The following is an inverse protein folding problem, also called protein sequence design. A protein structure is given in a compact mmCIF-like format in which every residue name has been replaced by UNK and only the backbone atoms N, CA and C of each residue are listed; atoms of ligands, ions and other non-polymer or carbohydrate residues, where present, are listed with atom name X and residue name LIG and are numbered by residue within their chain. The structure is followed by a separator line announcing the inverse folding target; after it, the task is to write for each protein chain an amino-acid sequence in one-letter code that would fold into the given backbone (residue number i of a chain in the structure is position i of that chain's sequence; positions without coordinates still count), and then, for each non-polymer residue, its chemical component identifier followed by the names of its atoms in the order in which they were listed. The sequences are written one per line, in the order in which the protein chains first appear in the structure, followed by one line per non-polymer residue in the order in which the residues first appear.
data_IF_520206698729
#
_entry.id   IF_520206698729
#
_cell.length_a   1.000
_cell.length_b   1.000
_cell.length_c   1.000
_cell.angle_alpha   90.00
_cell.angle_beta   90.00
_cell.angle_gamma   90.00
#
_symmetry.space_group_name_H-M   'P 1'
#
loop_
_entity.id
_entity.type
_entity.pdbx_description
1 polymer ?
#
# COMPACT_ATOMS: atom_id res chain seq x y z
N UNK A 1 49.64 13.46 -26.96
CA UNK A 1 51.06 12.63 -27.36
C UNK A 1 50.79 10.95 -27.10
N UNK A 2 50.82 9.97 -27.94
CA UNK A 2 50.63 8.89 -27.68
C UNK A 2 49.16 7.68 -27.52
N UNK A 3 48.53 7.59 -28.49
CA UNK A 3 47.69 6.49 -28.50
C UNK A 3 48.15 5.22 -28.44
N UNK A 4 47.15 4.26 -27.40
CA UNK A 4 48.15 2.55 -27.21
C UNK A 4 46.32 2.03 -27.80
N UNK A 5 46.59 1.53 -29.03
CA UNK A 5 45.41 0.71 -29.86
C UNK A 5 45.48 -0.85 -29.00
N UNK A 6 44.84 -1.14 -28.49
CA UNK A 6 44.64 -2.96 -28.22
C UNK A 6 43.68 -3.49 -29.49
N UNK A 7 44.44 -4.38 -29.95
CA UNK A 7 44.00 -5.65 -30.99
C UNK A 7 43.25 -6.71 -29.97
N UNK A 8 42.05 -6.77 -30.31
CA UNK A 8 41.92 -8.61 -29.83
C UNK A 8 41.69 -9.47 -30.89
N UNK A 9 42.15 -10.59 -30.75
CA UNK A 9 42.21 -11.93 -31.63
C UNK A 9 41.61 -12.54 -31.18
N UNK A 10 40.49 -12.72 -32.21
CA UNK A 10 39.67 -14.05 -32.13
C UNK A 10 40.18 -15.42 -32.75
N UNK A 11 40.80 -16.66 -31.44
CA UNK A 11 40.63 -17.84 -31.86
C UNK A 11 39.56 -18.58 -32.35
N UNK A 12 39.37 -19.24 -33.51
CA UNK A 12 38.02 -19.65 -34.03
C UNK A 12 38.88 -21.50 -33.57
N UNK A 13 38.16 -22.17 -32.71
CA UNK A 13 38.63 -23.24 -32.84
C UNK A 13 37.62 -24.45 -33.29
N UNK A 14 38.01 -24.96 -34.72
CA UNK A 14 37.04 -26.14 -35.44
C UNK A 14 37.21 -27.14 -34.77
N UNK A 15 36.62 -28.34 -34.29
CA UNK A 15 36.32 -29.53 -33.75
C UNK A 15 35.79 -30.15 -34.92
N UNK A 16 36.49 -31.20 -36.03
CA UNK A 16 35.32 -31.82 -36.32
C UNK A 16 35.47 -33.80 -36.14
N UNK A 17 34.25 -33.68 -35.58
CA UNK A 17 33.97 -35.38 -34.75
C UNK A 17 33.82 -36.53 -36.32
N UNK A 18 34.91 -36.86 -36.14
CA UNK A 18 34.28 -38.51 -37.57
C UNK A 18 33.87 -39.38 -36.47
N UNK A 19 32.37 -39.75 -36.62
CA UNK A 19 31.68 -41.23 -35.88
C UNK A 19 32.08 -42.47 -37.74
N UNK A 20 32.61 -43.23 -36.60
CA UNK A 20 32.39 -44.76 -37.32
C UNK A 20 31.41 -45.29 -37.04
N UNK A 21 30.76 -45.84 -38.05
CA UNK A 21 29.65 -46.85 -37.84
C UNK A 21 30.00 -48.14 -37.80
N UNK A 22 29.45 -49.23 -36.97
CA UNK A 22 29.51 -50.22 -36.36
C UNK A 22 28.53 -51.24 -36.96
N UNK A 23 28.83 -52.55 -37.40
CA UNK A 23 28.02 -53.33 -38.47
C UNK A 23 26.80 -53.98 -37.67
N UNK A 24 25.68 -54.10 -37.48
CA UNK A 24 24.70 -54.89 -36.92
C UNK A 24 24.76 -56.13 -37.51
N UNK A 25 24.97 -57.53 -36.13
CA UNK A 25 24.26 -58.64 -36.28
C UNK A 25 23.43 -59.26 -36.88
N UNK A 26 23.30 -60.26 -38.11
CA UNK A 26 22.44 -60.77 -38.96
C UNK A 26 21.98 -61.91 -38.07
N UNK A 27 20.46 -62.25 -37.73
CA UNK A 27 19.48 -63.23 -37.00
C UNK A 27 19.17 -63.73 -37.70
N UNK A 28 19.33 -65.42 -37.81
CA UNK A 28 18.86 -66.68 -37.99
C UNK A 28 17.41 -66.40 -37.10
N UNK A 29 16.23 -66.78 -38.23
CA UNK A 29 14.63 -67.13 -37.55
C UNK A 29 14.70 -68.91 -36.90
N UNK A 30 14.34 -68.55 -35.67
CA UNK A 30 14.20 -69.66 -34.82
C UNK A 30 12.56 -70.16 -35.28
N UNK A 31 11.83 -71.37 -35.48
CA UNK A 31 10.69 -71.78 -35.86
C UNK A 31 9.83 -71.33 -34.30
N UNK A 32 8.58 -70.89 -34.37
CA UNK A 32 7.44 -70.10 -33.63
C UNK A 32 6.73 -72.04 -33.07
N UNK A 33 6.26 -71.96 -32.36
CA UNK A 33 5.57 -72.83 -31.71
C UNK A 33 4.84 -72.21 -31.16
N UNK A 34 3.17 -72.42 -31.90
CA UNK A 34 1.93 -71.70 -31.20
C UNK A 34 1.52 -72.52 -29.89
N UNK A 35 1.67 -71.54 -28.92
CA UNK A 35 1.27 -71.30 -27.59
C UNK A 35 -0.27 -71.11 -27.68
N UNK A 36 -1.20 -71.60 -26.84
CA UNK A 36 -2.73 -70.32 -26.70
C UNK A 36 -2.14 -69.50 -25.64
N UNK A 37 -2.30 -68.22 -26.06
CA UNK A 37 -2.34 -67.09 -25.36
C UNK A 37 -3.65 -66.62 -24.55
N UNK A 38 -3.85 -67.19 -23.16
CA UNK A 38 -4.84 -66.89 -22.17
C UNK A 38 -4.84 -65.47 -22.49
N UNK A 39 -5.68 -64.81 -22.87
CA UNK A 39 -5.98 -63.07 -23.09
C UNK A 39 -6.73 -62.71 -21.57
N UNK A 40 -5.36 -62.16 -20.67
CA UNK A 40 -6.13 -61.62 -19.29
C UNK A 40 -6.50 -60.32 -19.86
N UNK A 41 -8.00 -60.54 -19.48
CA UNK A 41 -8.56 -59.22 -19.31
C UNK A 41 -8.15 -58.03 -18.55
N UNK A 42 -7.27 -56.94 -18.66
CA UNK A 42 -7.12 -56.07 -17.73
C UNK A 42 -8.70 -55.08 -16.91
N UNK A 43 -8.56 -55.69 -15.86
CA UNK A 43 -9.38 -54.55 -14.58
C UNK A 43 -9.49 -52.61 -15.29
N UNK A 44 -10.07 -52.28 -15.32
CA UNK A 44 -9.47 -50.75 -15.41
C UNK A 44 -9.00 -50.28 -14.18
N UNK A 45 -8.20 -49.86 -14.16
CA UNK A 45 -6.87 -49.26 -13.24
C UNK A 45 -7.85 -47.87 -12.83
N UNK A 46 -8.35 -47.58 -11.56
CA UNK A 46 -8.86 -46.66 -11.44
C UNK A 46 -8.32 -45.55 -11.16
N UNK A 47 -8.42 -44.76 -12.14
CA UNK A 47 -8.01 -42.95 -12.45
C UNK A 47 -8.19 -42.17 -10.99
N UNK A 48 -7.07 -42.69 -10.50
CA UNK A 48 -7.37 -41.22 -9.17
C UNK A 48 -7.28 -40.26 -9.45
N UNK A 49 -8.69 -39.07 -9.21
CA UNK A 49 -8.84 -37.64 -9.78
C UNK A 49 -8.23 -37.05 -8.20
N UNK A 50 -7.20 -36.23 -8.73
CA UNK A 50 -6.61 -36.01 -7.53
C UNK A 50 -8.00 -34.54 -6.80
N UNK A 51 -7.74 -34.97 -5.55
CA UNK A 51 -8.88 -34.32 -4.71
C UNK A 51 -8.23 -32.77 -5.23
N UNK A 52 -9.14 -31.98 -5.22
CA UNK A 52 -8.86 -30.12 -5.60
C UNK A 52 -8.05 -29.70 -3.96
N UNK A 53 -6.71 -29.55 -4.32
CA UNK A 53 -5.57 -28.88 -4.02
C UNK A 53 -6.69 -27.61 -3.08
N UNK A 54 -6.63 -27.15 -2.05
CA UNK A 54 -7.21 -26.15 -1.27
C UNK A 54 -6.33 -25.30 -1.18
N UNK A 55 -6.89 -23.46 -2.16
CA UNK A 55 -6.62 -22.64 -2.50
C UNK A 55 -6.03 -21.69 -0.85
N UNK A 56 -4.96 -22.01 -0.72
CA UNK A 56 -4.01 -21.31 0.30
C UNK A 56 -4.68 -20.00 0.43
N UNK A 57 -5.30 -19.65 1.47
CA UNK A 57 -5.98 -18.58 2.63
C UNK A 57 -4.97 -17.52 2.46
N UNK A 58 -5.05 -16.83 1.72
CA UNK A 58 -4.24 -15.43 1.50
C UNK A 58 -3.87 -14.75 2.90
N UNK A 59 -2.83 -14.23 2.91
CA UNK A 59 -2.12 -13.72 4.08
C UNK A 59 -2.85 -12.47 4.49
N UNK A 60 -3.63 -11.88 5.53
CA UNK A 60 -4.57 -11.32 6.13
C UNK A 60 -4.00 -9.50 5.29
N UNK A 61 -2.38 -9.58 5.33
CA UNK A 61 -1.82 -8.22 5.29
C UNK A 61 -1.66 -8.33 3.17
N UNK A 62 -2.34 -9.28 2.94
CA UNK A 62 -1.63 -9.45 1.63
C UNK A 62 -3.28 -8.30 0.71
N UNK A 63 -3.02 -7.38 -0.13
CA UNK A 63 -4.16 -6.31 -0.96
C UNK A 63 -5.43 -7.36 -1.53
N UNK A 64 -4.86 -8.87 -1.59
CA UNK A 64 -6.14 -9.48 -2.24
C UNK A 64 -6.72 -10.04 -0.71
N UNK A 65 -6.36 -10.18 0.36
CA UNK A 65 -7.29 -10.46 1.57
C UNK A 65 -7.84 -9.12 1.86
N UNK A 66 -7.05 -8.37 1.74
CA UNK A 66 -7.67 -6.86 1.96
C UNK A 66 -9.35 -6.40 0.70
N UNK A 67 -8.63 -6.88 -0.42
CA UNK A 67 -9.37 -6.64 -1.25
C UNK A 67 -11.29 -7.11 -1.16
N UNK A 68 -10.89 -8.82 -0.59
CA UNK A 68 -11.88 -9.32 -0.20
C UNK A 68 -12.43 -9.52 0.80
N UNK A 69 -12.08 -8.08 1.82
CA UNK A 69 -12.89 -8.36 2.87
C UNK A 69 -13.92 -6.77 2.68
N UNK A 70 -15.23 -7.65 4.10
CA UNK A 70 -16.11 -6.15 3.77
C UNK A 70 -15.60 -4.84 4.99
N UNK A 71 -15.90 -3.79 4.05
CA UNK A 71 -16.04 -2.76 5.33
C UNK A 71 -17.16 -1.86 4.99
N UNK A 72 -18.33 -2.21 6.04
CA UNK A 72 -19.48 -1.98 5.96
C UNK A 72 -19.41 0.01 6.83
N UNK A 73 -18.43 0.22 7.19
CA UNK A 73 -18.55 1.82 7.88
C UNK A 73 -19.44 1.49 8.78
N UNK A 74 -20.17 3.27 8.98
CA UNK A 74 -20.82 2.80 10.48
C UNK A 74 -21.50 4.33 9.83
N UNK A 75 -22.64 4.88 10.39
CA UNK A 75 -23.09 6.45 10.68
C UNK A 75 -21.46 7.26 11.59
N UNK A 76 -21.44 8.12 10.97
CA UNK A 76 -20.69 8.72 12.03
C UNK A 76 -21.06 9.66 13.11
N UNK A 77 -20.79 9.48 14.28
CA UNK A 77 -21.39 9.42 15.54
C UNK A 77 -20.51 11.38 16.12
N UNK A 78 -21.94 11.97 16.74
CA UNK A 78 -20.87 13.12 17.00
C UNK A 78 -21.05 13.05 18.70
N UNK A 79 -20.03 12.94 19.05
CA UNK A 79 -19.52 13.14 20.11
C UNK A 79 -20.05 14.74 20.99
N UNK A 80 -19.33 15.25 20.67
CA UNK A 80 -18.92 17.14 20.62
C UNK A 80 -18.51 17.60 19.83
N UNK A 81 -19.32 18.87 19.84
CA UNK A 81 -18.79 20.26 18.60
C UNK A 81 -17.76 21.10 19.20
N UNK A 82 -17.15 21.25 18.59
CA UNK A 82 -15.82 21.98 19.02
C UNK A 82 -15.91 23.31 18.60
N UNK A 83 -14.86 24.15 18.79
CA UNK A 83 -14.67 25.66 18.45
C UNK A 83 -14.45 25.54 17.02
N UNK A 84 -14.84 26.30 16.47
CA UNK A 84 -15.33 26.54 15.11
C UNK A 84 -13.88 27.46 14.28
N UNK A 85 -13.73 26.40 13.22
CA UNK A 85 -12.32 27.17 12.13
C UNK A 85 -13.18 28.52 11.54
N UNK A 86 -12.25 28.95 10.41
CA UNK A 86 -12.75 30.54 10.00
C UNK A 86 -14.05 29.80 9.10
N UNK A 87 -13.68 29.29 8.49
CA UNK A 87 -15.01 29.02 7.27
C UNK A 87 -15.58 27.38 7.33
N UNK A 88 -15.16 26.93 8.61
CA UNK A 88 -15.78 25.58 8.94
C UNK A 88 -16.34 25.31 9.94
N UNK A 89 -16.86 24.65 10.40
CA UNK A 89 -17.49 23.77 11.66
C UNK A 89 -16.60 22.35 12.48
N UNK A 90 -16.41 22.40 13.50
CA UNK A 90 -15.59 21.24 14.10
C UNK A 90 -16.30 19.89 14.54
N UNK A 91 -16.12 18.76 14.89
CA UNK A 91 -16.63 17.61 15.86
C UNK A 91 -15.45 17.21 16.10
N UNK A 92 -15.51 16.21 17.44
CA UNK A 92 -15.07 15.03 17.69
C UNK A 92 -16.24 14.15 17.49
N UNK A 93 -16.43 13.17 16.90
CA UNK A 93 -16.89 11.73 16.47
C UNK A 93 -16.01 10.85 16.69
N UNK A 94 -16.86 9.78 17.05
CA UNK A 94 -16.34 8.59 16.40
C UNK A 94 -16.88 7.72 14.59
N UNK A 95 -16.88 6.52 14.29
CA UNK A 95 -17.17 5.58 13.48
C UNK A 95 -17.02 4.09 14.08
N UNK A 96 -17.24 3.12 13.64
CA UNK A 96 -17.33 2.15 14.24
C UNK A 96 -16.29 1.03 12.89
N UNK A 97 -15.63 0.17 13.67
CA UNK A 97 -13.87 -0.85 12.43
C UNK A 97 -14.16 -1.66 13.49
N UNK A 98 -14.76 -3.15 12.70
CA UNK A 98 -14.89 -4.12 13.66
C UNK A 98 -15.72 -4.43 14.75
N UNK A 99 -16.63 -3.34 15.21
CA UNK A 99 -17.00 -2.97 16.10
C UNK A 99 -16.49 -2.08 17.32
N UNK A 100 -15.13 -1.94 16.74
CA UNK A 100 -14.16 -0.70 17.80
C UNK A 100 -14.99 0.65 17.42
N UNK A 101 -15.22 1.31 18.37
CA UNK A 101 -15.34 2.63 18.51
C UNK A 101 -13.87 3.23 17.85
N UNK A 102 -13.87 3.92 16.67
CA UNK A 102 -12.54 4.60 16.18
C UNK A 102 -12.99 6.43 16.31
N UNK A 103 -12.12 7.10 17.36
CA UNK A 103 -12.36 8.23 17.54
C UNK A 103 -11.87 9.27 16.42
N UNK A 104 -12.41 10.66 15.83
CA UNK A 104 -11.62 11.16 14.82
C UNK A 104 -11.96 12.88 14.51
N UNK A 105 -11.40 13.51 14.32
CA UNK A 105 -11.93 14.88 13.65
C UNK A 105 -12.81 15.11 12.82
N UNK A 106 -13.80 15.37 12.78
CA UNK A 106 -14.66 15.67 11.48
C UNK A 106 -14.75 17.53 11.03
N UNK A 107 -14.57 18.12 10.11
CA UNK A 107 -14.84 19.14 9.80
C UNK A 107 -16.01 19.70 8.88
N UNK A 108 -16.91 20.09 8.64
CA UNK A 108 -17.73 20.47 7.65
C UNK A 108 -17.73 21.75 7.04
N UNK A 109 -17.43 22.42 6.05
CA UNK A 109 -17.82 23.29 5.91
C UNK A 109 -18.68 24.44 6.04
N UNK A 110 -18.85 25.27 6.29
CA UNK A 110 -20.17 26.23 6.89
C UNK A 110 -20.51 26.72 5.02
N UNK A 111 -21.73 27.68 5.12
CA UNK A 111 -22.25 27.95 3.70
C UNK A 111 -23.76 26.76 2.86
N UNK A 112 -23.63 26.70 2.16
CA UNK A 112 -25.25 26.06 1.37
C UNK A 112 -24.40 24.95 1.11
N UNK A 113 -24.85 23.48 1.29
CA UNK A 113 -24.55 22.26 1.10
C UNK A 113 -24.67 21.98 -0.26
N UNK A 114 -24.11 21.84 -0.92
CA UNK A 114 -24.31 21.28 -2.45
C UNK A 114 -25.50 19.87 -2.49
N UNK A 115 -26.06 19.79 -3.57
CA UNK A 115 -27.13 19.28 -3.67
C UNK A 115 -26.50 17.80 -3.64
N UNK A 116 -25.50 17.70 -3.94
CA UNK A 116 -24.75 15.82 -4.43
C UNK A 116 -24.03 16.25 -2.85
N UNK A 117 -23.65 16.83 -1.81
CA UNK A 117 -22.91 16.99 -0.86
C UNK A 117 -21.30 17.56 -1.19
N UNK A 118 -20.77 17.77 0.16
CA UNK A 118 -19.18 18.61 -0.34
C UNK A 118 -18.42 16.88 -0.64
N UNK A 119 -17.30 17.84 -1.34
CA UNK A 119 -16.02 16.70 -1.81
C UNK A 119 -15.42 16.44 0.10
N UNK A 120 -15.16 15.42 0.07
CA UNK A 120 -14.56 14.89 1.14
C UNK A 120 -13.02 14.53 1.18
N UNK A 121 -12.41 14.27 2.40
CA UNK A 121 -10.84 13.87 2.30
C UNK A 121 -10.83 12.97 3.78
N UNK A 122 -10.52 11.75 3.21
CA UNK A 122 -10.38 10.65 4.77
C UNK A 122 -8.82 11.35 4.69
N UNK A 123 -8.08 11.41 5.92
CA UNK A 123 -7.25 12.51 6.43
C UNK A 123 -6.12 11.19 7.43
N UNK A 124 -5.09 10.90 6.85
CA UNK A 124 -4.76 9.98 7.54
C UNK A 124 -3.01 10.46 7.81
N UNK A 125 -2.99 10.63 9.47
CA UNK A 125 -1.79 10.96 10.40
C UNK A 125 -0.55 9.93 10.29
N UNK A 126 0.76 10.36 10.09
CA UNK A 126 1.83 9.69 10.40
C UNK A 126 2.11 9.71 11.95
N UNK A 127 2.91 8.53 12.16
CA UNK A 127 3.09 7.85 13.91
C UNK A 127 3.07 8.75 14.44
N UNK A 128 2.58 9.00 15.33
CA UNK A 128 2.58 9.85 16.60
C UNK A 128 2.41 8.21 17.88
N UNK A 129 3.29 8.29 18.95
CA UNK A 129 3.31 7.48 19.88
C UNK A 129 1.60 7.18 20.39
N UNK A 130 0.95 6.20 20.72
CA UNK A 130 -0.29 6.18 21.24
C UNK A 130 -0.47 7.03 22.13
N UNK A 131 0.25 6.51 23.00
CA UNK A 131 0.38 7.39 24.44
C UNK A 131 0.09 8.86 24.72
N UNK A 132 0.71 9.67 23.77
CA UNK A 132 0.82 10.76 23.64
C UNK A 132 -0.16 11.24 22.51
N UNK A 133 -0.39 10.55 21.54
CA UNK A 133 -1.37 11.29 20.55
C UNK A 133 -3.07 11.81 21.16
N UNK A 134 -3.45 12.78 21.05
CA UNK A 134 -4.52 13.18 21.02
C UNK A 134 -5.29 13.98 20.04
N UNK A 135 -6.84 13.37 19.05
CA UNK A 135 -7.53 13.47 18.35
C UNK A 135 -7.31 14.85 18.04
N UNK A 136 -7.15 15.92 18.35
CA UNK A 136 -7.66 17.69 18.25
C UNK A 136 -6.21 18.32 18.07
N UNK A 137 -5.57 17.81 18.64
CA UNK A 137 -3.68 18.36 18.50
C UNK A 137 -2.74 18.32 17.48
N UNK A 138 -2.58 17.51 16.63
CA UNK A 138 -1.80 17.42 15.69
C UNK A 138 -2.63 17.63 14.26
N UNK A 139 -1.35 18.21 13.23
CA UNK A 139 -1.87 18.11 11.94
C UNK A 139 -3.26 19.24 11.90
N UNK A 140 -3.18 20.38 12.67
CA UNK A 140 -3.49 21.26 12.54
C UNK A 140 -3.82 22.25 11.64
N UNK A 141 -2.64 22.63 10.95
CA UNK A 141 -2.56 23.50 10.04
C UNK A 141 -2.79 22.65 8.54
N UNK A 142 -2.37 21.43 8.81
CA UNK A 142 -2.72 20.64 7.23
C UNK A 142 -4.14 20.45 7.39
N UNK A 143 -5.54 20.07 8.51
CA UNK A 143 -6.62 20.18 8.42
C UNK A 143 -7.51 21.77 8.16
N UNK A 144 -6.38 22.14 8.70
CA UNK A 144 -7.26 23.88 8.28
C UNK A 144 -6.68 24.44 6.64
N UNK A 145 -5.86 23.72 6.55
CA UNK A 145 -6.25 23.89 4.92
C UNK A 145 -6.91 23.76 4.37
N UNK A 146 -7.52 22.78 3.90
CA UNK A 146 -7.72 21.17 3.20
C UNK A 146 -9.49 21.98 3.60
N UNK A 147 -9.91 21.98 4.85
CA UNK A 147 -11.23 22.32 5.52
C UNK A 147 -11.88 24.10 5.10
N UNK A 148 -10.90 25.11 5.16
CA UNK A 148 -10.95 26.70 4.51
C UNK A 148 -10.83 26.05 3.17
N UNK A 149 -10.47 25.13 2.06
CA UNK A 149 -10.79 25.17 0.94
C UNK A 149 -11.93 24.54 0.48
N UNK A 150 -12.89 24.05 1.26
CA UNK A 150 -14.20 23.77 1.55
C UNK A 150 -14.33 21.73 1.25
N UNK A 151 -13.31 20.96 1.60
CA UNK A 151 -13.54 19.65 1.98
C UNK A 151 -14.09 19.56 3.29
N UNK A 152 -15.12 18.48 3.34
CA UNK A 152 -15.14 17.54 4.62
C UNK A 152 -13.84 17.34 4.62
N UNK A 153 -12.88 17.26 6.19
CA UNK A 153 -11.86 16.64 6.21
C UNK A 153 -12.44 15.65 7.71
N UNK A 154 -11.76 14.39 7.32
CA UNK A 154 -11.98 13.29 8.12
C UNK A 154 -10.67 12.42 8.71
N UNK A 155 -10.37 13.29 9.51
CA UNK A 155 -8.99 13.04 10.12
C UNK A 155 -9.19 11.91 11.17
N UNK A 156 -9.16 10.74 10.88
CA UNK A 156 -9.55 9.59 11.57
C UNK A 156 -8.13 9.35 12.59
N UNK A 157 -8.13 8.86 13.95
CA UNK A 157 -7.67 8.06 14.31
C UNK A 157 -7.18 6.40 14.10
N UNK A 158 -6.31 5.84 14.82
CA UNK A 158 -6.80 4.43 14.50
C UNK A 158 -6.77 3.98 15.78
N UNK A 159 -6.56 2.47 15.76
CA UNK A 159 -7.29 1.50 16.60
C UNK A 159 -6.57 1.91 17.94
N UNK A 160 -6.17 1.83 19.29
CA UNK A 160 -5.89 1.83 20.30
C UNK A 160 -5.20 3.61 20.35
N UNK A 161 -4.89 4.20 19.63
CA UNK A 161 -4.84 6.17 19.88
C UNK A 161 -6.03 6.97 20.38
N UNK A 162 -5.97 7.29 21.55
CA UNK A 162 -6.41 8.91 22.64
C UNK A 162 -7.65 7.37 22.89
N UNK A 163 -8.56 8.25 22.39
CA UNK A 163 -9.88 7.23 23.40
C UNK A 163 -10.43 6.21 22.56
N UNK A 164 -9.57 5.68 21.25
CA UNK A 164 -9.97 4.80 20.43
C UNK A 164 -10.03 3.56 21.12
N UNK A 165 -10.82 2.84 20.65
CA UNK A 165 -10.78 0.97 21.74
C UNK A 165 -9.86 0.28 20.37
N UNK A 166 -9.54 -0.58 21.14
CA UNK A 166 -8.93 -1.90 20.29
C UNK A 166 -6.82 -1.40 20.83
N UNK A 167 -6.17 -2.14 20.23
CA UNK A 167 -4.77 -2.18 20.51
C UNK A 167 -3.80 -1.34 19.42
N UNK A 168 -2.65 -0.98 19.70
CA UNK A 168 -2.39 -0.10 19.23
C UNK A 168 -1.01 -1.00 18.39
N UNK A 169 -1.22 -2.18 17.19
CA UNK A 169 -0.27 -2.96 17.19
C UNK A 169 0.44 -2.58 15.63
N UNK A 170 0.51 -1.31 15.04
CA UNK A 170 0.89 -0.69 13.93
C UNK A 170 0.47 -0.89 12.61
N UNK A 171 1.34 -0.48 11.43
CA UNK A 171 0.47 -0.46 10.33
C UNK A 171 1.13 -1.26 9.51
N UNK A 172 2.04 -1.78 9.53
CA UNK A 172 3.18 -2.49 8.59
C UNK A 172 3.24 -4.22 9.09
N UNK A 173 2.89 -4.48 10.51
CA UNK A 173 2.78 -6.08 10.93
C UNK A 173 1.50 -6.31 10.59
N UNK A 174 0.93 -5.55 11.39
CA UNK A 174 -0.74 -5.95 11.21
C UNK A 174 -1.78 -4.82 10.04
N UNK A 175 -3.01 -5.53 10.01
CA UNK A 175 -4.13 -4.90 9.31
C UNK A 175 -4.64 -4.11 10.07
N UNK A 176 -4.82 -4.09 11.19
CA UNK A 176 -6.12 -3.43 11.94
C UNK A 176 -6.03 -1.82 11.55
N UNK A 177 -4.87 -1.02 11.10
CA UNK A 177 -4.91 0.21 11.04
C UNK A 177 -5.84 0.38 9.46
N UNK A 178 -5.41 -0.49 8.50
CA UNK A 178 -5.69 -0.57 7.38
C UNK A 178 -6.79 -0.63 7.31
N UNK A 179 -7.44 -1.61 8.18
CA UNK A 179 -9.12 -1.58 8.19
C UNK A 179 -9.91 -0.87 8.70
N UNK A 180 -9.35 0.28 9.72
CA UNK A 180 -9.88 1.60 10.13
C UNK A 180 -9.97 2.42 9.12
N UNK A 181 -8.80 2.46 8.50
CA UNK A 181 -9.29 3.60 7.01
C UNK A 181 -10.15 2.91 5.85
N UNK A 182 -10.42 1.73 6.33
CA UNK A 182 -11.31 1.30 4.89
C UNK A 182 -12.63 1.95 5.57
N UNK A 183 -12.94 1.33 6.63
CA UNK A 183 -14.05 1.70 7.46
C UNK A 183 -14.59 2.57 7.55
N UNK A 184 -13.58 4.12 7.59
CA UNK A 184 -13.71 5.22 7.70
C UNK A 184 -14.03 5.79 6.28
N UNK A 185 -13.34 5.40 5.30
CA UNK A 185 -13.49 5.89 4.05
C UNK A 185 -15.58 5.32 3.62
N UNK A 186 -15.88 3.91 4.29
CA UNK A 186 -17.27 3.92 3.63
C UNK A 186 -18.32 4.20 4.91
N UNK A 187 -18.43 4.79 6.24
CA UNK A 187 -18.65 5.66 6.72
C UNK A 187 -18.65 7.18 6.25
N UNK A 188 -17.12 7.82 5.34
CA UNK A 188 -17.41 9.20 5.09
C UNK A 188 -18.85 9.08 4.13
N UNK A 189 -18.87 7.63 2.97
CA UNK A 189 -19.24 7.82 1.98
C UNK A 189 -21.18 7.85 2.28
N UNK A 190 -21.22 7.67 3.72
CA UNK A 190 -22.90 7.12 4.36
C UNK A 190 -22.88 8.86 4.63
N UNK A 191 -22.05 9.75 4.63
CA UNK A 191 -22.16 10.92 5.60
C UNK A 191 -22.96 11.94 4.69
N UNK A 192 -24.14 12.51 5.62
CA UNK A 192 -25.30 12.80 4.59
C UNK A 192 -24.94 14.70 4.22
N UNK A 193 -23.53 15.13 4.25
CA UNK A 193 -23.25 16.23 3.98
C UNK A 193 -22.11 15.72 2.84
N UNK A 194 -21.88 14.58 2.47
CA UNK A 194 -20.78 13.93 1.71
C UNK A 194 -21.23 13.48 0.56
N UNK A 195 -20.55 14.09 -0.53
CA UNK A 195 -20.42 13.90 -1.96
C UNK A 195 -19.61 11.96 -2.27
N UNK A 196 -20.23 10.88 -2.56
CA UNK A 196 -19.23 9.70 -2.35
C UNK A 196 -18.66 9.53 -3.44
N UNK A 197 -18.95 10.14 -4.73
CA UNK A 197 -17.99 9.90 -5.95
C UNK A 197 -17.12 11.11 -5.54
N UNK A 198 -17.24 11.90 -4.83
CA UNK A 198 -15.64 12.67 -4.72
C UNK A 198 -15.36 13.19 -3.36
N UNK A 199 -14.75 12.09 -3.11
CA UNK A 199 -13.93 11.50 -1.49
C UNK A 199 -12.59 10.96 -2.10
N UNK A 200 -11.39 12.17 -1.65
CA UNK A 200 -10.40 11.94 -1.83
C UNK A 200 -9.42 11.45 0.04
N UNK A 201 -8.14 11.29 -0.40
CA UNK A 201 -7.00 10.59 0.53
C UNK A 201 -5.80 11.34 0.78
N UNK A 202 -5.93 12.32 1.76
CA UNK A 202 -4.59 12.47 1.91
C UNK A 202 -3.81 11.88 3.11
N UNK A 203 -2.26 11.41 3.18
CA UNK A 203 -1.81 10.98 4.13
C UNK A 203 -0.16 11.63 4.32
N UNK A 204 -0.11 11.66 5.61
CA UNK A 204 1.68 11.53 6.05
C UNK A 204 2.51 10.71 6.28
N UNK A 205 3.56 10.37 5.75
CA UNK A 205 4.80 9.24 6.69
C UNK A 205 4.34 7.86 6.97
N UNK A 206 3.87 7.28 7.37
CA UNK A 206 2.84 5.89 7.88
C UNK A 206 1.59 6.19 7.29
N UNK A 207 0.18 7.39 7.28
CA UNK A 207 -0.60 7.99 6.59
C UNK A 207 -0.06 7.59 5.19
N UNK A 208 0.78 7.97 4.56
CA UNK A 208 1.00 7.76 3.03
C UNK A 208 1.06 6.09 2.67
N UNK A 209 1.52 5.45 3.33
CA UNK A 209 1.39 3.92 3.37
C UNK A 209 -0.09 3.40 3.45
N UNK A 210 -0.57 3.61 4.61
CA UNK A 210 -2.26 3.10 4.03
C UNK A 210 -2.91 4.37 3.12
N UNK A 211 -2.91 5.16 2.89
CA UNK A 211 -3.44 5.97 1.74
C UNK A 211 -2.99 5.04 0.37
N UNK A 212 -1.78 4.91 0.13
CA UNK A 212 -1.43 3.89 -1.39
C UNK A 212 -2.35 2.67 -1.26
N UNK A 213 -2.08 1.78 0.31
CA UNK A 213 -2.89 0.65 0.45
C UNK A 213 -4.34 0.82 -0.10
N UNK A 214 -4.72 1.91 0.47
CA UNK A 214 -6.42 1.99 0.10
C UNK A 214 -6.80 2.13 -1.37
N UNK A 215 -5.98 2.70 -2.19
CA UNK A 215 -6.25 3.35 -3.06
C UNK A 215 -5.79 2.04 -4.12
N UNK A 216 -5.07 1.10 -3.97
CA UNK A 216 -4.83 -0.45 -4.86
C UNK A 216 -6.07 -1.44 -4.04
N UNK A 217 -6.57 -1.02 -2.92
CA UNK A 217 -7.33 -2.12 -2.22
C UNK A 217 -9.10 -2.03 -2.97
N UNK A 218 -9.50 0.09 -2.68
CA UNK A 218 -10.81 0.19 -3.03
C UNK A 218 -10.96 0.96 -4.30
N UNK A 219 -12.19 1.15 -5.26
CA UNK A 219 -12.00 2.41 -6.16
C UNK A 219 -12.86 3.46 -5.75
N UNK A 220 -12.75 3.90 -4.83
CA UNK A 220 -13.87 4.54 -3.82
C UNK A 220 -12.98 5.82 -3.79
N UNK A 221 -11.59 5.71 -3.51
CA UNK A 221 -10.75 6.68 -3.22
C UNK A 221 -10.46 7.42 -5.14
N UNK A 222 -10.65 8.88 -4.98
CA UNK A 222 -10.53 9.39 -6.50
C UNK A 222 -9.90 10.23 -6.66
N UNK A 223 -8.58 10.09 -5.72
CA UNK A 223 -7.62 11.02 -5.90
C UNK A 223 -6.74 10.67 -4.66
N UNK A 224 -5.62 10.28 -4.55
CA UNK A 224 -4.42 10.56 -3.51
C UNK A 224 -3.24 11.40 -3.66
N UNK A 225 -3.25 11.82 -2.34
CA UNK A 225 -1.86 13.03 -1.96
C UNK A 225 -1.22 12.29 -1.01
N UNK A 226 0.06 12.09 -0.96
CA UNK A 226 1.20 11.51 -0.08
C UNK A 226 2.10 12.34 -0.03
N UNK A 227 2.44 12.81 1.80
CA UNK A 227 3.36 13.89 1.96
C UNK A 227 4.34 12.68 2.69
N UNK A 228 6.02 12.45 2.24
CA UNK A 228 6.92 12.06 2.79
C UNK A 228 6.09 10.68 3.13
N UNK A 229 5.84 9.92 2.34
CA UNK A 229 5.34 8.61 2.48
C UNK A 229 6.06 7.44 2.67
N UNK A 230 5.56 6.44 3.48
CA UNK A 230 6.40 5.33 4.14
C UNK A 230 5.66 4.36 2.21
N UNK A 231 6.00 4.30 1.06
CA UNK A 231 5.26 3.91 -0.20
C UNK A 231 6.43 3.06 -0.56
N UNK A 232 6.90 2.59 -0.04
CA UNK A 232 8.14 1.62 -0.94
C UNK A 232 7.66 -0.01 -0.86
N UNK A 233 8.52 -0.93 -1.44
CA UNK A 233 8.06 -2.32 -1.48
C UNK A 233 8.88 -3.06 -0.34
N UNK A 234 8.08 -3.75 0.05
CA UNK A 234 8.38 -4.72 1.83
C UNK A 234 9.85 -4.65 1.75
N UNK A 235 10.20 -5.18 0.59
CA UNK A 235 11.87 -5.68 0.59
C UNK A 235 12.78 -4.11 0.47
N UNK A 236 12.23 -3.18 0.05
CA UNK A 236 12.66 -1.67 0.58
C UNK A 236 12.40 -1.37 1.70
N UNK A 237 11.63 -1.78 2.76
CA UNK A 237 11.07 -1.29 4.16
C UNK A 237 12.19 -2.42 4.99
N UNK A 238 12.40 -3.24 4.45
CA UNK A 238 13.57 -4.47 4.97
C UNK A 238 14.77 -3.88 4.99
N UNK A 239 15.33 -3.51 3.80
CA UNK A 239 17.09 -3.26 3.70
C UNK A 239 16.93 -2.09 3.71
N UNK A 240 16.13 -1.24 2.81
CA UNK A 240 16.57 0.03 2.32
C UNK A 240 15.84 1.67 3.54
N UNK A 241 15.13 1.26 3.77
CA UNK A 241 14.44 2.24 5.21
C UNK A 241 15.32 2.42 6.72
N UNK A 242 16.56 3.52 6.13
CA UNK A 242 17.25 3.69 7.20
C UNK A 242 16.79 5.18 7.90
N UNK A 243 16.92 5.46 8.90
CA UNK A 243 16.48 6.15 9.57
C UNK A 243 17.87 7.08 9.93
N UNK A 244 18.05 8.35 9.46
CA UNK A 244 19.30 8.55 10.13
C UNK A 244 19.11 9.85 10.94
N UNK A 245 18.01 10.53 11.55
CA UNK A 245 17.35 11.28 12.39
C UNK A 245 17.79 10.70 14.19
N UNK A 246 17.91 11.55 15.01
CA UNK A 246 18.01 10.70 16.71
C UNK A 246 16.24 10.00 16.71
N UNK A 247 16.20 9.94 16.30
CA UNK A 247 14.64 9.04 16.72
C UNK A 247 15.12 7.77 17.43
N UNK A 248 14.40 7.82 18.81
CA UNK A 248 14.54 6.70 20.12
C UNK A 248 13.24 6.09 19.70
N UNK A 249 13.21 4.79 19.14
CA UNK A 249 11.72 4.35 19.35
C UNK A 249 11.12 4.35 20.64
N UNK A 250 10.05 4.67 20.67
CA UNK A 250 9.16 4.77 22.69
C UNK A 250 9.30 2.84 23.11
N UNK A 251 9.79 2.90 24.11
CA UNK A 251 9.75 1.94 24.44
C UNK A 251 8.39 0.54 24.25
N UNK A 252 7.00 1.13 24.31
CA UNK A 252 5.97 0.66 23.43
C UNK A 252 5.70 0.58 22.04
N UNK A 253 6.67 0.80 21.15
CA UNK A 253 6.67 0.46 19.97
C UNK A 253 7.14 -0.84 19.53
N UNK A 254 5.79 -1.82 19.71
CA UNK A 254 5.80 -2.87 19.25
C UNK A 254 6.44 -2.92 17.89
N UNK A 255 6.23 -1.73 17.01
CA UNK A 255 6.41 -1.76 15.27
C UNK A 255 7.18 -2.40 14.39
N UNK A 256 8.26 -2.61 15.03
CA UNK A 256 9.56 -3.31 14.20
C UNK A 256 10.01 -4.87 14.32
N UNK A 257 9.12 -5.28 15.34
CA UNK A 257 9.06 -7.30 15.88
C UNK A 257 9.04 -7.88 14.74
N UNK A 258 7.78 -7.46 13.64
CA UNK A 258 7.15 -8.16 12.72
C UNK A 258 8.65 -8.35 11.66
N UNK A 259 9.20 -7.83 11.09
CA UNK A 259 10.71 -7.79 10.39
C UNK A 259 11.41 -9.00 10.91
N UNK A 260 11.40 -9.44 11.92
CA UNK A 260 12.77 -10.62 11.79
C UNK A 260 11.49 -11.94 12.11
N UNK A 261 10.58 -11.51 12.46
CA UNK A 261 9.52 -12.57 12.90
C UNK A 261 9.03 -13.24 11.13
N UNK A 262 8.72 -12.05 10.76
CA UNK A 262 8.45 -12.48 9.07
C UNK A 262 9.41 -13.07 8.18
N UNK A 263 10.48 -12.79 8.37
CA UNK A 263 11.84 -13.45 7.66
C UNK A 263 11.65 -14.65 8.28
N UNK A 264 11.86 -14.99 9.71
CA UNK A 264 11.88 -16.14 10.03
C UNK A 264 10.75 -17.06 9.58
N UNK A 265 9.39 -16.46 9.74
CA UNK A 265 8.22 -17.12 9.24
C UNK A 265 7.92 -17.63 7.48
N UNK A 266 8.53 -16.50 6.73
CA UNK A 266 8.17 -16.45 5.16
C UNK A 266 9.24 -16.67 4.45
N UNK A 267 10.47 -16.58 5.21
CA UNK A 267 11.68 -16.49 4.09
C UNK A 267 11.93 -14.88 4.14
N UNK A 268 13.36 -14.79 3.39
CA UNK A 268 13.66 -13.36 2.70
C UNK A 268 12.77 -12.93 1.79
N UNK A 269 12.91 -11.64 1.16
CA UNK A 269 12.16 -11.01 0.07
C UNK A 269 13.13 -12.27 -1.61
N UNK A 270 14.46 -12.38 -1.40
CA UNK A 270 15.03 -13.05 -2.23
C UNK A 270 13.87 -14.79 -2.54
N UNK A 271 13.80 -14.99 -1.31
CA UNK A 271 13.58 -16.63 -0.99
C UNK A 271 11.94 -17.17 -1.55
N UNK A 272 11.13 -15.86 -1.06
CA UNK A 272 10.11 -15.80 -1.12
C UNK A 272 9.23 -14.72 -1.60
N UNK A 273 9.57 -14.25 -2.97
CA UNK A 273 8.90 -12.57 -3.57
C UNK A 273 7.53 -12.60 -3.70
N UNK A 274 6.87 -14.00 -4.18
CA UNK A 274 5.81 -14.04 -4.01
C UNK A 274 5.00 -13.88 -2.53
N UNK A 275 5.36 -13.66 -1.87
CA UNK A 275 4.96 -13.01 -0.21
C UNK A 275 4.98 -11.84 0.01
N UNK A 276 5.85 -11.44 -0.19
CA UNK A 276 6.55 -9.96 -0.04
C UNK A 276 5.76 -9.39 -1.16
N UNK A 277 5.82 -9.51 -2.64
CA UNK A 277 5.22 -8.84 -3.55
C UNK A 277 3.34 -8.69 -2.96
N UNK A 278 3.27 -10.02 -2.49
CA UNK A 278 1.35 -10.23 -2.13
C UNK A 278 0.77 -8.61 -1.39
N UNK A 279 1.96 -8.43 -0.82
CA UNK A 279 1.81 -7.21 0.63
C UNK A 279 1.84 -6.03 0.44
N UNK A 280 2.83 -6.13 -0.26
CA UNK A 280 3.41 -4.42 -1.38
C UNK A 280 2.50 -4.13 -2.08
N UNK A 281 2.08 -2.76 -1.53
CA UNK A 281 0.94 -2.11 -2.91
C UNK A 281 1.72 -1.68 -3.90
N UNK A 282 3.25 -1.80 -3.96
CA UNK A 282 3.82 -1.11 -5.41
C UNK A 282 3.86 -2.13 -5.99
N UNK A 283 3.13 -3.89 -6.17
CA UNK A 283 3.34 -4.34 -7.13
C UNK A 283 1.66 -4.60 -7.59
N UNK A 284 0.72 -3.47 -7.18
CA UNK A 284 -0.53 -3.34 -7.53
C UNK A 284 -0.61 -2.03 -8.17
N UNK A 285 0.45 -1.57 -9.01
CA UNK A 285 -0.12 -0.19 -9.47
C UNK A 285 -1.05 -0.04 -10.44
N UNK A 286 -1.10 -0.96 -11.43
CA UNK A 286 -2.16 -0.69 -12.09
C UNK A 286 -3.88 -0.62 -11.76
N UNK A 287 -3.54 -1.11 -10.53
CA UNK A 287 -4.83 -1.05 -9.81
C UNK A 287 -5.14 -0.07 -9.18
N UNK A 288 -4.50 1.24 -9.12
CA UNK A 288 -4.53 2.33 -8.74
C UNK A 288 -6.22 3.19 -8.65
N UNK A 289 -6.82 3.48 -7.96
CA UNK A 289 -8.33 3.89 -7.66
C UNK A 289 -8.12 5.62 -8.19
N UNK A 290 -7.64 6.29 -8.35
CA UNK A 290 -7.31 7.40 -9.47
C UNK A 290 -5.95 7.72 -9.26
N UNK A 291 -5.73 9.16 -9.56
CA UNK A 291 -4.42 10.09 -9.69
C UNK A 291 -3.45 10.24 -8.34
N UNK A 292 -2.43 10.09 -8.34
CA UNK A 292 -1.45 10.58 -7.00
C UNK A 292 -0.89 11.40 -7.00
N UNK A 293 -0.53 12.29 -6.01
CA UNK A 293 -0.08 13.40 -5.74
C UNK A 293 1.38 12.86 -4.93
N UNK A 294 2.75 13.10 -5.09
CA UNK A 294 3.39 12.94 -4.05
C UNK A 294 5.01 14.13 -3.93
N UNK A 295 4.33 14.45 -2.49
CA UNK A 295 5.43 15.53 -2.12
C UNK A 295 6.32 15.05 -1.20
N UNK A 296 7.90 15.43 -1.10
CA UNK A 296 8.92 15.04 -0.35
C UNK A 296 9.95 16.02 -0.03
N UNK A 297 10.29 16.30 1.27
CA UNK A 297 11.56 16.64 1.55
C UNK A 297 12.96 16.21 0.89
N UNK A 298 14.37 16.76 0.25
CA UNK A 298 15.10 15.53 0.17
C UNK A 298 16.31 15.71 1.68
N UNK A 299 16.02 16.36 2.35
CA UNK A 299 16.52 16.61 3.40
C UNK A 299 15.09 15.70 4.95
N UNK A 300 15.28 14.96 4.45
CA UNK A 300 13.82 13.88 5.22
C UNK A 300 14.63 12.59 5.93
N UNK A 301 15.20 13.00 7.11
CA UNK A 301 15.54 11.88 8.07
C UNK A 301 15.08 11.29 9.00
N UNK A 302 13.80 10.93 8.51
CA UNK A 302 12.67 9.79 8.85
C UNK A 302 12.31 8.65 7.66
N UNK A 303 12.36 9.07 6.36
CA UNK A 303 11.62 8.40 5.40
C UNK A 303 12.98 8.70 4.10
N UNK A 304 12.99 7.94 3.47
CA UNK A 304 14.35 7.66 2.02
C UNK A 304 12.96 8.80 0.96
N UNK A 305 13.41 10.12 0.31
CA UNK A 305 13.03 10.43 -0.85
C UNK A 305 12.80 9.63 -1.80
N UNK A 306 14.22 8.70 -2.02
CA UNK A 306 14.50 7.85 -2.98
C UNK A 306 12.91 6.54 -2.89
N UNK A 307 12.06 6.53 -1.81
CA UNK A 307 10.96 5.59 -1.82
C UNK A 307 9.85 6.66 -2.69
N UNK A 308 9.33 8.07 -2.86
CA UNK A 308 8.29 8.64 -3.47
C UNK A 308 9.06 8.60 -4.99
N UNK A 309 10.41 9.08 -5.29
CA UNK A 309 10.94 8.90 -6.37
C UNK A 309 10.56 7.40 -7.09
N UNK A 310 10.75 6.48 -6.61
CA UNK A 310 10.56 5.06 -7.08
C UNK A 310 9.17 4.53 -6.89
N UNK A 311 8.51 5.49 -6.51
CA UNK A 311 6.48 5.04 -6.45
C UNK A 311 6.28 5.84 -7.51
N UNK A 312 7.18 6.77 -8.03
CA UNK A 312 6.11 7.83 -8.73
C UNK A 312 7.06 7.04 -10.41
N UNK A 313 8.12 6.39 -10.45
CA UNK A 313 8.28 5.94 -11.91
C UNK A 313 7.75 4.77 -12.10
N UNK A 314 7.45 3.89 -10.75
CA UNK A 314 7.00 2.93 -11.09
C UNK A 314 5.23 2.96 -11.35
N UNK A 315 4.69 4.10 -10.78
CA UNK A 315 2.98 4.38 -11.13
C UNK A 315 3.17 4.47 -12.80
N UNK A 316 4.25 5.71 -13.17
CA UNK A 316 4.10 6.21 -14.65
C UNK A 316 4.23 4.98 -15.72
N UNK A 317 4.98 3.96 -15.31
CA UNK A 317 5.34 2.87 -16.00
C UNK A 317 3.96 1.59 -16.26
N UNK A 318 3.19 2.02 -15.16
CA UNK A 318 2.23 1.58 -15.14
C UNK A 318 1.22 1.79 -15.73
N UNK A 319 1.16 2.96 -15.92
CA UNK A 319 0.06 3.52 -16.86
C UNK A 319 -0.69 4.68 -16.33
N UNK A 320 -0.05 5.01 -14.81
CA UNK A 320 -0.68 5.99 -14.18
C UNK A 320 -0.51 7.07 -13.95
N UNK A 321 -1.57 8.07 -13.49
CA UNK A 321 -1.25 9.72 -13.20
C UNK A 321 -0.23 9.65 -12.01
N UNK A 322 0.66 10.37 -11.59
CA UNK A 322 1.67 10.10 -10.43
C UNK A 322 2.48 11.38 -10.74
N UNK A 323 2.02 12.40 -9.82
CA UNK A 323 2.38 13.62 -10.08
C UNK A 323 3.71 13.30 -8.54
N UNK A 324 4.88 14.09 -8.90
CA UNK A 324 6.20 14.04 -7.58
C UNK A 324 6.24 15.36 -7.63
N UNK A 325 6.71 16.03 -6.22
CA UNK A 325 7.06 17.21 -5.47
C UNK A 325 8.56 17.07 -5.18
N UNK A 326 9.81 17.43 -5.30
CA UNK A 326 10.49 17.41 -4.00
C UNK A 326 11.04 18.70 -3.66
N UNK A 327 11.31 18.59 -2.52
CA UNK A 327 11.80 19.94 -2.02
C UNK A 327 12.96 20.15 -0.84
N UNK A 328 13.62 20.98 -1.95
CA UNK A 328 15.54 20.42 -1.53
C UNK A 328 15.33 21.31 -0.13
N UNK A 329 16.21 20.39 0.48
CA UNK A 329 17.12 20.59 2.12
C UNK A 329 15.69 20.88 3.08
N UNK A 330 14.37 20.78 2.35
CA UNK A 330 13.32 20.64 3.77
C UNK A 330 13.26 18.76 3.99
N UNK A 331 12.94 19.17 5.07
CA UNK A 331 12.35 18.01 6.47
C UNK A 331 11.71 17.16 6.10
N UNK A 332 10.80 16.11 6.65
CA UNK A 332 9.59 14.80 7.34
C UNK A 332 8.61 15.44 6.81
N UNK A 333 8.44 16.99 7.51
CA UNK A 333 6.96 18.09 7.47
C UNK A 333 7.01 18.92 5.86
N UNK A 334 7.80 18.94 5.52
CA UNK A 334 7.67 19.83 4.35
C UNK A 334 7.83 21.42 4.76
N UNK A 335 8.97 21.67 5.93
CA UNK A 335 8.40 22.80 7.03
C UNK A 335 8.69 23.94 6.16
N UNK A 336 9.51 24.17 5.36
CA UNK A 336 9.86 25.50 4.84
C UNK A 336 9.08 25.52 3.27
N UNK A 337 8.42 24.61 2.66
CA UNK A 337 7.68 24.37 1.40
C UNK A 337 6.31 24.61 1.91
N UNK A 338 5.97 24.68 3.14
CA UNK A 338 4.37 23.54 3.54
C UNK A 338 3.65 24.68 2.83
N UNK A 339 3.81 26.09 2.78
CA UNK A 339 2.38 26.97 1.95
C UNK A 339 2.45 26.43 0.66
N UNK A 340 3.36 26.33 -0.16
CA UNK A 340 3.60 25.92 -1.42
C UNK A 340 2.81 24.62 -1.54
N UNK A 341 3.85 23.40 -0.94
CA UNK A 341 3.01 21.95 -0.91
C UNK A 341 1.41 22.05 -0.63
N UNK A 342 0.80 22.66 0.34
CA UNK A 342 -0.38 23.06 0.93
C UNK A 342 -1.31 23.47 -0.51
N UNK A 343 -0.62 24.72 -1.45
CA UNK A 343 -1.17 24.93 -2.14
C UNK A 343 -1.53 24.23 -3.70
N UNK A 344 -0.19 23.23 -3.76
CA UNK A 344 -0.54 21.91 -4.95
C UNK A 344 -1.53 20.91 -4.40
N UNK A 345 -1.58 20.59 -3.38
CA UNK A 345 -2.41 19.79 -2.57
C UNK A 345 -3.61 20.26 -2.92
N UNK A 346 -4.04 21.26 -2.45
CA UNK A 346 -5.52 21.49 -2.57
C UNK A 346 -6.02 21.69 -4.35
N UNK A 347 -4.66 22.71 -4.99
CA UNK A 347 -4.81 22.35 -6.48
C UNK A 347 -5.10 21.27 -7.02
N UNK A 348 -4.60 19.98 -7.07
CA UNK A 348 -4.72 19.08 -7.52
C UNK A 348 -6.25 18.31 -6.62
N UNK A 349 -6.84 18.08 -5.76
CA UNK A 349 -8.22 17.71 -5.34
C UNK A 349 -8.88 18.47 -5.96
N UNK A 350 -8.49 19.82 -6.09
CA UNK A 350 -9.56 20.63 -6.94
C UNK A 350 -9.81 20.10 -8.08
N UNK A 351 -8.81 19.89 -8.84
CA UNK A 351 -8.87 19.02 -10.29
C UNK A 351 -9.49 17.75 -10.55
N UNK A 352 -9.67 17.01 -9.37
CA UNK A 352 -10.11 15.73 -9.58
C UNK A 352 -11.73 15.69 -8.91
N UNK A 353 -11.77 16.33 -7.70
CA UNK A 353 -12.94 16.10 -6.53
C UNK A 353 -14.24 17.11 -6.56
N UNK A 354 -14.09 18.41 -7.31
CA UNK A 354 -14.47 19.23 -8.05
C UNK A 354 -14.73 19.29 -9.04
#
# INVERSE_FOLDING_TARGET
MKKTLVVFLAFLVAITACTEATPMPTHTPIPVTDTPTQTSTLEPTATFTPAPTATPVPHPMSIIALRNQEYPGSEITVVKELDRGVNYRRYYVYYLSEGLKIYALLTIPNGEKPEEGFPAIVFNHGYIPPDVYKTTERYIAYVDQLARAGYVVFRIDYRGHDQSEGEATGAYGDPGYQVDVMNALASLKQHPDVNPEKIGMWGHSMGGYLTLRAMVISNDVKAGVIWAGVVASYSDLLYNWRRTGAFTPSPSSTGRGWRSAWIEQYGTPEQNPAFWDSISATSYLTDLSGPLELHHGTADEDVPVEFSIRLAELGRQSGQIVNLYTYEGDNHNISNYFTQAMNQTIAFFDIYLK
#
